data_IF_122046577744
#
_entry.id   IF_122046577744
#
_cell.length_a   1.000
_cell.length_b   1.000
_cell.length_c   1.000
_cell.angle_alpha   90.00
_cell.angle_beta   90.00
_cell.angle_gamma   90.00
#
_symmetry.space_group_name_H-M   'P 1'
#
loop_
_entity.id
_entity.type
_entity.pdbx_description
1 polymer ?
2 non-polymer ?
3 non-polymer ?
4 non-polymer ?
5 water ?
#
# COMPACT_ATOMS: atom_id res chain seq x y z
N UNK A 8 16.75 12.02 -25.21
CA UNK A 8 17.60 11.33 -24.25
C UNK A 8 17.61 9.82 -24.47
N UNK A 9 18.73 9.18 -24.14
CA UNK A 9 18.84 7.73 -24.21
C UNK A 9 19.00 7.16 -22.81
N UNK A 10 19.07 5.84 -22.71
CA UNK A 10 19.27 5.18 -21.42
C UNK A 10 20.74 5.11 -21.08
N UNK A 11 21.07 5.14 -19.78
CA UNK A 11 22.46 5.05 -19.31
C UNK A 11 23.10 3.74 -19.75
N UNK A 12 24.37 3.81 -20.14
CA UNK A 12 25.10 2.64 -20.61
C UNK A 12 25.00 1.48 -19.60
N UNK A 13 25.22 1.78 -18.32
CA UNK A 13 25.21 0.77 -17.28
C UNK A 13 23.90 0.00 -17.24
N UNK A 14 22.81 0.70 -17.55
CA UNK A 14 21.50 0.08 -17.58
C UNK A 14 21.37 -0.83 -18.79
N UNK A 15 21.68 -0.29 -19.96
CA UNK A 15 21.61 -1.04 -21.21
C UNK A 15 22.49 -2.27 -21.17
N UNK A 16 23.50 -2.24 -20.30
CA UNK A 16 24.43 -3.34 -20.22
C UNK A 16 23.84 -4.59 -19.57
N UNK A 17 22.80 -4.42 -18.78
CA UNK A 17 22.17 -5.55 -18.10
C UNK A 17 20.75 -5.77 -18.57
N UNK A 18 20.15 -4.70 -19.09
CA UNK A 18 18.74 -4.74 -19.42
C UNK A 18 18.46 -4.30 -20.85
N UNK A 19 17.42 -4.89 -21.42
CA UNK A 19 16.89 -4.47 -22.70
C UNK A 19 15.56 -3.78 -22.46
N UNK A 20 15.53 -2.46 -22.65
CA UNK A 20 14.33 -1.68 -22.37
C UNK A 20 13.25 -1.90 -23.41
N UNK A 21 12.00 -1.82 -22.97
CA UNK A 21 10.86 -2.08 -23.85
C UNK A 21 9.76 -1.05 -23.70
N UNK A 22 8.52 -1.51 -23.76
CA UNK A 22 7.35 -0.65 -23.73
C UNK A 22 7.24 0.18 -22.46
N UNK A 23 6.36 1.17 -22.48
CA UNK A 23 6.00 1.91 -21.29
C UNK A 23 4.73 1.32 -20.71
N UNK A 24 4.51 1.50 -19.42
CA UNK A 24 3.35 0.91 -18.76
C UNK A 24 2.63 1.92 -17.88
N UNK A 31 6.70 7.14 -13.78
CA UNK A 31 6.95 6.49 -15.06
C UNK A 31 7.54 5.08 -14.91
N UNK A 32 6.88 4.09 -15.52
CA UNK A 32 7.33 2.71 -15.44
C UNK A 32 7.36 2.04 -16.81
N UNK A 33 8.50 1.44 -17.15
CA UNK A 33 8.64 0.74 -18.42
C UNK A 33 8.94 -0.74 -18.20
N UNK A 34 8.68 -1.53 -19.24
CA UNK A 34 8.99 -2.96 -19.21
C UNK A 34 10.40 -3.19 -19.71
N UNK A 35 11.12 -4.11 -19.07
CA UNK A 35 12.49 -4.41 -19.47
C UNK A 35 12.78 -5.89 -19.36
N UNK A 36 13.81 -6.35 -20.06
CA UNK A 36 14.24 -7.74 -19.97
C UNK A 36 15.67 -7.82 -19.45
N UNK A 37 15.87 -8.60 -18.39
CA UNK A 37 17.21 -8.79 -17.86
C UNK A 37 17.95 -9.72 -18.82
N UNK A 38 19.09 -9.27 -19.33
CA UNK A 38 19.82 -10.04 -20.34
C UNK A 38 20.27 -11.40 -19.82
N UNK A 39 20.79 -11.43 -18.61
CA UNK A 39 21.36 -12.66 -18.04
C UNK A 39 20.33 -13.78 -17.96
N UNK A 40 19.08 -13.44 -17.70
CA UNK A 40 18.06 -14.45 -17.44
C UNK A 40 16.96 -14.49 -18.49
N UNK A 41 16.90 -13.46 -19.33
CA UNK A 41 15.80 -13.26 -20.26
C UNK A 41 14.46 -13.22 -19.53
N UNK A 42 14.51 -12.77 -18.29
CA UNK A 42 13.29 -12.59 -17.51
C UNK A 42 12.78 -11.17 -17.65
N UNK A 43 11.49 -10.98 -17.44
CA UNK A 43 10.89 -9.65 -17.51
C UNK A 43 11.03 -8.92 -16.18
N UNK A 44 11.27 -7.61 -16.26
CA UNK A 44 11.36 -6.78 -15.07
C UNK A 44 10.68 -5.44 -15.32
N UNK A 45 10.31 -4.77 -14.22
CA UNK A 45 9.70 -3.44 -14.32
C UNK A 45 10.68 -2.38 -13.84
N UNK A 46 11.07 -1.50 -14.76
CA UNK A 46 11.99 -0.43 -14.41
C UNK A 46 11.27 0.90 -14.24
N UNK A 47 11.26 1.40 -13.01
CA UNK A 47 10.65 2.71 -12.74
C UNK A 47 11.66 3.84 -12.95
N UNK A 48 11.30 4.79 -13.79
CA UNK A 48 12.17 5.94 -14.06
C UNK A 48 11.70 7.17 -13.29
N UNK A 49 12.62 7.81 -12.58
CA UNK A 49 12.31 9.01 -11.82
C UNK A 49 13.32 10.09 -12.15
N UNK A 50 12.84 11.22 -12.64
CA UNK A 50 13.74 12.29 -13.07
C UNK A 50 14.40 13.00 -11.88
N UNK A 51 15.45 13.77 -12.18
CA UNK A 51 16.18 14.49 -11.14
C UNK A 51 16.02 16.00 -11.32
N UNK A 64 14.82 15.84 -5.62
CA UNK A 64 14.07 14.59 -5.46
C UNK A 64 14.86 13.58 -4.63
N UNK A 65 16.15 13.46 -4.92
CA UNK A 65 17.05 12.51 -4.24
C UNK A 65 16.51 11.96 -2.93
N UNK A 66 16.07 12.86 -2.05
CA UNK A 66 15.55 12.46 -0.74
C UNK A 66 14.52 11.34 -0.84
N UNK A 67 13.42 11.62 -1.52
CA UNK A 67 12.36 10.63 -1.71
C UNK A 67 12.83 9.36 -2.38
N UNK A 68 13.89 9.45 -3.18
CA UNK A 68 14.44 8.29 -3.86
C UNK A 68 15.39 7.52 -2.95
N UNK A 69 16.28 8.23 -2.29
CA UNK A 69 17.16 7.62 -1.30
C UNK A 69 16.31 6.82 -0.30
N UNK A 70 15.31 7.48 0.27
CA UNK A 70 14.41 6.86 1.22
C UNK A 70 13.77 5.58 0.67
N UNK A 71 13.16 5.68 -0.51
CA UNK A 71 12.47 4.53 -1.09
C UNK A 71 13.40 3.34 -1.26
N UNK A 72 14.60 3.59 -1.78
CA UNK A 72 15.60 2.53 -1.94
C UNK A 72 15.96 1.91 -0.60
N UNK A 73 16.35 2.75 0.36
CA UNK A 73 16.72 2.26 1.68
C UNK A 73 15.64 1.34 2.23
N UNK A 74 14.39 1.71 2.02
CA UNK A 74 13.28 0.92 2.51
C UNK A 74 13.16 -0.38 1.74
N UNK A 75 13.02 -0.28 0.43
CA UNK A 75 12.88 -1.47 -0.42
C UNK A 75 13.93 -2.54 -0.13
N UNK A 76 15.14 -2.10 0.21
CA UNK A 76 16.24 -3.03 0.45
C UNK A 76 16.08 -3.76 1.78
N UNK A 77 15.56 -3.06 2.79
CA UNK A 77 15.48 -3.60 4.14
C UNK A 77 14.30 -4.55 4.30
N UNK A 78 13.18 -4.21 3.67
CA UNK A 78 11.96 -4.99 3.80
C UNK A 78 11.96 -6.19 2.86
N UNK A 79 11.37 -7.28 3.33
CA UNK A 79 11.09 -8.41 2.46
C UNK A 79 9.84 -9.16 2.93
N UNK A 80 8.81 -9.15 2.08
CA UNK A 80 7.51 -9.67 2.43
C UNK A 80 6.75 -9.95 1.15
N UNK A 81 5.98 -11.06 1.13
CA UNK A 81 5.28 -11.53 -0.06
C UNK A 81 4.42 -10.45 -0.71
N UNK A 82 3.75 -9.64 0.10
CA UNK A 82 2.87 -8.59 -0.44
C UNK A 82 3.55 -7.22 -0.47
N UNK A 83 4.87 -7.23 -0.61
CA UNK A 83 5.62 -6.00 -0.79
C UNK A 83 6.62 -6.11 -1.93
N UNK A 84 6.47 -5.23 -2.92
CA UNK A 84 7.33 -5.24 -4.10
C UNK A 84 8.82 -5.25 -3.72
N UNK A 85 9.61 -6.03 -4.46
CA UNK A 85 11.04 -6.16 -4.17
C UNK A 85 11.88 -5.47 -5.24
N UNK A 86 12.98 -4.87 -4.80
CA UNK A 86 13.86 -4.16 -5.71
C UNK A 86 14.97 -5.10 -6.17
N UNK A 87 15.25 -5.07 -7.47
CA UNK A 87 16.23 -5.99 -8.05
C UNK A 87 17.53 -5.27 -8.40
N UNK A 88 17.40 -4.03 -8.87
CA UNK A 88 18.57 -3.23 -9.19
C UNK A 88 18.25 -1.73 -9.17
N UNK A 89 19.30 -0.91 -9.18
CA UNK A 89 19.13 0.54 -9.10
C UNK A 89 20.24 1.29 -9.83
N UNK A 90 19.86 2.34 -10.55
CA UNK A 90 20.83 3.13 -11.31
C UNK A 90 20.69 4.63 -11.05
N UNK A 91 21.79 5.25 -10.62
CA UNK A 91 21.83 6.68 -10.36
C UNK A 91 22.50 7.42 -11.51
N UNK A 92 21.69 7.83 -12.49
CA UNK A 92 22.22 8.49 -13.68
C UNK A 92 21.61 9.88 -13.87
N UNK A 93 21.51 10.32 -15.13
CA UNK A 93 20.86 11.58 -15.43
C UNK A 93 19.47 11.57 -14.82
N UNK A 94 18.92 10.36 -14.70
CA UNK A 94 17.68 10.13 -13.97
C UNK A 94 17.88 8.98 -13.02
N UNK A 95 16.89 8.72 -12.19
CA UNK A 95 16.93 7.58 -11.29
C UNK A 95 16.23 6.40 -11.92
N UNK A 96 16.89 5.24 -11.91
CA UNK A 96 16.30 4.02 -12.44
C UNK A 96 16.17 2.97 -11.35
N UNK A 97 14.95 2.50 -11.11
CA UNK A 97 14.72 1.50 -10.10
C UNK A 97 14.17 0.22 -10.72
N UNK A 98 14.94 -0.87 -10.60
CA UNK A 98 14.55 -2.16 -11.14
C UNK A 98 13.76 -2.97 -10.14
N UNK A 99 12.54 -3.32 -10.52
CA UNK A 99 11.64 -4.06 -9.64
C UNK A 99 11.10 -5.30 -10.34
N UNK A 100 10.64 -6.26 -9.56
CA UNK A 100 9.99 -7.44 -10.14
C UNK A 100 8.70 -7.04 -10.85
N UNK A 101 8.43 -7.68 -11.99
CA UNK A 101 7.26 -7.33 -12.79
C UNK A 101 6.00 -8.04 -12.28
N UNK A 102 4.92 -7.28 -12.16
CA UNK A 102 3.65 -7.82 -11.69
C UNK A 102 2.65 -7.96 -12.82
N UNK A 103 2.52 -9.20 -13.32
CA UNK A 103 1.66 -9.50 -14.45
C UNK A 103 0.26 -8.90 -14.34
N UNK A 104 -0.29 -8.87 -13.12
CA UNK A 104 -1.64 -8.41 -12.91
C UNK A 104 -1.88 -6.93 -13.15
N UNK A 105 -0.81 -6.13 -13.05
CA UNK A 105 -0.94 -4.70 -13.20
C UNK A 105 -1.47 -4.03 -11.94
N UNK A 106 -1.99 -2.82 -12.10
CA UNK A 106 -2.46 -2.02 -10.98
C UNK A 106 -3.91 -2.37 -10.63
N UNK A 107 -4.20 -2.41 -9.34
CA UNK A 107 -5.55 -2.66 -8.86
C UNK A 107 -6.51 -1.58 -9.36
N UNK A 108 -5.95 -0.40 -9.63
CA UNK A 108 -6.75 0.71 -10.12
C UNK A 108 -7.54 0.34 -11.38
N UNK A 109 -6.88 -0.34 -12.30
CA UNK A 109 -7.52 -0.72 -13.56
C UNK A 109 -8.65 -1.72 -13.35
N UNK A 110 -8.78 -2.24 -12.12
CA UNK A 110 -9.85 -3.18 -11.80
C UNK A 110 -11.09 -2.49 -11.26
N UNK A 111 -10.97 -1.23 -10.85
CA UNK A 111 -12.07 -0.53 -10.20
C UNK A 111 -12.46 0.79 -10.84
N UNK A 112 -11.69 1.21 -11.84
CA UNK A 112 -11.98 2.47 -12.53
C UNK A 112 -13.32 2.37 -13.27
N UNK A 113 -14.03 3.48 -13.37
CA UNK A 113 -15.31 3.48 -14.04
C UNK A 113 -16.35 2.62 -13.34
N UNK A 114 -16.35 2.68 -12.01
CA UNK A 114 -17.38 2.02 -11.21
C UNK A 114 -17.43 0.50 -11.35
N UNK A 115 -16.36 -0.09 -11.89
CA UNK A 115 -16.24 -1.54 -11.90
C UNK A 115 -16.33 -2.07 -10.47
N UNK A 116 -17.13 -3.10 -10.27
CA UNK A 116 -17.30 -3.66 -8.94
C UNK A 116 -16.61 -5.01 -8.80
N UNK A 117 -15.68 -5.10 -7.85
CA UNK A 117 -15.00 -6.35 -7.56
C UNK A 117 -15.85 -7.28 -6.72
N UNK A 118 -15.90 -8.55 -7.12
CA UNK A 118 -16.58 -9.58 -6.34
C UNK A 118 -16.08 -9.54 -4.89
N UNK A 119 -17.00 -9.58 -3.93
CA UNK A 119 -16.62 -9.45 -2.52
C UNK A 119 -15.54 -10.44 -2.08
N UNK A 120 -15.68 -11.70 -2.49
CA UNK A 120 -14.74 -12.74 -2.11
C UNK A 120 -13.31 -12.38 -2.49
N UNK A 121 -13.16 -11.63 -3.58
CA UNK A 121 -11.84 -11.23 -4.02
C UNK A 121 -11.40 -9.93 -3.33
N UNK A 122 -12.36 -9.09 -2.97
CA UNK A 122 -12.06 -7.90 -2.17
C UNK A 122 -11.38 -8.38 -0.90
N UNK A 123 -11.99 -9.39 -0.28
CA UNK A 123 -11.48 -9.93 0.96
C UNK A 123 -10.08 -10.45 0.76
N UNK A 124 -9.92 -11.30 -0.26
CA UNK A 124 -8.63 -11.91 -0.54
C UNK A 124 -7.55 -10.84 -0.72
N UNK A 125 -7.89 -9.78 -1.43
CA UNK A 125 -6.95 -8.68 -1.63
C UNK A 125 -6.69 -7.93 -0.33
N UNK A 126 -7.76 -7.47 0.30
CA UNK A 126 -7.63 -6.62 1.48
C UNK A 126 -6.83 -7.29 2.60
N UNK A 127 -7.02 -8.60 2.73
CA UNK A 127 -6.27 -9.37 3.69
C UNK A 127 -4.78 -9.17 3.45
N UNK A 128 -4.36 -9.32 2.21
CA UNK A 128 -2.95 -9.16 1.86
C UNK A 128 -2.49 -7.74 2.14
N UNK A 129 -3.29 -6.76 1.77
CA UNK A 129 -2.97 -5.36 2.01
C UNK A 129 -2.72 -5.12 3.49
N UNK A 130 -3.59 -5.66 4.33
CA UNK A 130 -3.45 -5.54 5.78
C UNK A 130 -2.14 -6.17 6.26
N UNK A 131 -1.86 -7.38 5.80
CA UNK A 131 -0.62 -8.06 6.17
C UNK A 131 0.58 -7.17 5.83
N UNK A 132 0.52 -6.55 4.67
CA UNK A 132 1.62 -5.72 4.19
C UNK A 132 1.77 -4.48 5.06
N UNK A 133 0.68 -3.73 5.22
CA UNK A 133 0.72 -2.53 6.03
C UNK A 133 1.01 -2.87 7.48
N UNK A 134 0.51 -4.02 7.94
CA UNK A 134 0.86 -4.47 9.27
C UNK A 134 2.37 -4.62 9.36
N UNK A 135 2.94 -5.28 8.36
CA UNK A 135 4.38 -5.50 8.30
C UNK A 135 5.13 -4.18 8.36
N UNK A 136 4.72 -3.22 7.54
CA UNK A 136 5.39 -1.93 7.51
C UNK A 136 5.39 -1.30 8.88
N UNK A 137 4.22 -1.20 9.47
CA UNK A 137 4.09 -0.59 10.79
C UNK A 137 4.93 -1.35 11.82
N UNK A 138 4.90 -2.67 11.78
CA UNK A 138 5.74 -3.47 12.67
C UNK A 138 7.19 -3.05 12.55
N UNK A 139 7.60 -2.66 11.35
CA UNK A 139 8.98 -2.25 11.07
C UNK A 139 9.19 -0.73 11.05
N UNK A 140 8.30 0.01 11.71
CA UNK A 140 8.44 1.46 11.83
C UNK A 140 8.38 2.24 10.52
N UNK A 141 7.65 1.71 9.55
CA UNK A 141 7.47 2.40 8.28
C UNK A 141 6.02 2.82 8.07
N UNK A 142 5.84 4.06 7.61
CA UNK A 142 4.53 4.57 7.25
C UNK A 142 4.49 4.87 5.75
N UNK A 143 3.61 4.17 5.04
CA UNK A 143 3.55 4.30 3.59
C UNK A 143 3.14 5.70 3.15
N UNK A 144 1.98 6.16 3.60
CA UNK A 144 1.53 7.54 3.41
C UNK A 144 0.89 7.86 2.06
N UNK A 145 1.02 6.97 1.09
CA UNK A 145 0.41 7.20 -0.22
C UNK A 145 -0.31 5.96 -0.75
N UNK A 146 -1.06 5.32 0.13
CA UNK A 146 -1.80 4.12 -0.25
C UNK A 146 -2.99 4.45 -1.14
N UNK A 147 -3.05 3.79 -2.28
CA UNK A 147 -4.13 4.00 -3.24
C UNK A 147 -4.06 2.89 -4.28
N UNK A 148 -5.19 2.60 -4.94
CA UNK A 148 -5.28 1.54 -5.96
C UNK A 148 -4.11 1.56 -6.95
N UNK A 149 -3.62 2.76 -7.26
CA UNK A 149 -2.54 2.90 -8.22
C UNK A 149 -1.24 2.25 -7.71
N UNK A 150 -1.13 2.08 -6.39
CA UNK A 150 0.08 1.53 -5.79
C UNK A 150 -0.10 0.11 -5.27
N UNK A 151 -1.21 -0.49 -5.63
CA UNK A 151 -1.43 -1.90 -5.32
C UNK A 151 -1.35 -2.72 -6.59
N UNK A 152 -0.36 -3.61 -6.67
CA UNK A 152 -0.10 -4.38 -7.88
C UNK A 152 -0.56 -5.82 -7.74
N UNK A 153 -1.12 -6.36 -8.82
CA UNK A 153 -1.61 -7.74 -8.81
C UNK A 153 -0.58 -8.67 -9.48
N UNK A 154 -0.38 -9.84 -8.90
CA UNK A 154 0.66 -10.75 -9.37
C UNK A 154 0.35 -11.39 -10.72
N UNK A 155 -0.93 -11.45 -11.09
CA UNK A 155 -1.28 -12.09 -12.36
C UNK A 155 -2.59 -11.59 -12.94
N UNK A 156 -2.85 -12.02 -14.17
CA UNK A 156 -4.07 -11.65 -14.87
C UNK A 156 -5.27 -12.42 -14.31
N UNK A 157 -4.99 -13.43 -13.49
CA UNK A 157 -6.04 -14.14 -12.76
C UNK A 157 -6.65 -13.16 -11.77
N UNK A 158 -7.89 -13.41 -11.35
CA UNK A 158 -8.48 -12.56 -10.33
C UNK A 158 -8.21 -13.11 -8.94
N UNK A 159 -7.81 -14.37 -8.88
CA UNK A 159 -7.23 -14.92 -7.66
C UNK A 159 -5.72 -14.87 -7.80
N UNK A 160 -5.09 -13.94 -7.07
CA UNK A 160 -3.66 -13.77 -7.18
C UNK A 160 -3.06 -13.07 -5.97
N UNK A 161 -1.75 -12.88 -5.99
CA UNK A 161 -1.08 -12.15 -4.93
C UNK A 161 -1.11 -10.67 -5.27
N UNK A 162 -1.25 -9.85 -4.24
CA UNK A 162 -1.07 -8.42 -4.42
C UNK A 162 0.23 -7.98 -3.72
N UNK A 163 0.85 -6.94 -4.25
CA UNK A 163 2.04 -6.41 -3.61
C UNK A 163 1.92 -4.89 -3.57
N UNK A 164 2.34 -4.31 -2.44
CA UNK A 164 2.32 -2.87 -2.23
C UNK A 164 3.59 -2.26 -2.81
N UNK A 165 3.47 -1.05 -3.34
CA UNK A 165 4.62 -0.39 -3.94
C UNK A 165 4.60 1.12 -3.76
N UNK A 166 5.61 1.78 -4.32
CA UNK A 166 5.77 3.24 -4.22
C UNK A 166 5.96 3.72 -2.79
N UNK A 167 7.18 3.63 -2.29
CA UNK A 167 7.51 4.08 -0.96
C UNK A 167 8.24 5.41 -0.98
N UNK A 168 7.96 6.21 -2.01
CA UNK A 168 8.60 7.50 -2.19
C UNK A 168 8.18 8.54 -1.17
N UNK A 169 6.96 8.38 -0.65
CA UNK A 169 6.42 9.32 0.31
C UNK A 169 6.45 8.75 1.73
N UNK A 170 7.11 7.59 1.87
CA UNK A 170 7.14 6.90 3.15
C UNK A 170 7.88 7.66 4.24
N UNK A 171 7.52 7.38 5.48
CA UNK A 171 8.16 8.00 6.63
C UNK A 171 8.76 6.91 7.51
N UNK A 172 9.88 7.21 8.16
CA UNK A 172 10.48 6.29 9.11
C UNK A 172 10.47 6.93 10.49
N UNK A 173 10.48 6.11 11.54
CA UNK A 173 10.30 6.62 12.90
C UNK A 173 11.53 6.41 13.79
N UNK A 174 11.59 7.12 14.91
CA UNK A 174 12.67 6.97 15.87
C UNK A 174 13.07 8.24 16.60
N UNK A 175 13.35 8.13 17.90
CA UNK A 175 13.80 9.25 18.73
C UNK A 175 12.80 10.40 18.80
N UNK A 176 12.12 10.66 17.67
CA UNK A 176 11.02 11.63 17.61
C UNK A 176 11.36 13.02 18.16
N UNK A 177 12.48 13.12 18.88
CA UNK A 177 12.89 14.39 19.48
C UNK A 177 11.94 14.86 20.57
N UNK A 178 10.64 14.61 20.39
CA UNK A 178 9.69 14.88 21.45
C UNK A 178 10.10 14.08 22.69
N UNK A 179 10.36 12.80 22.52
CA UNK A 179 10.90 12.00 23.60
C UNK A 179 12.10 12.73 24.21
N UNK A 180 13.01 13.17 23.35
CA UNK A 180 14.21 13.86 23.79
C UNK A 180 13.84 15.07 24.65
N UNK A 181 12.81 15.80 24.25
CA UNK A 181 12.37 16.97 25.00
C UNK A 181 11.67 16.57 26.30
N UNK A 182 10.92 15.47 26.26
CA UNK A 182 10.20 15.01 27.45
C UNK A 182 11.15 14.58 28.57
N UNK A 183 12.40 14.33 28.23
CA UNK A 183 13.38 13.93 29.22
C UNK A 183 13.80 15.12 30.08
N UNK A 184 13.71 16.31 29.51
CA UNK A 184 14.12 17.52 30.20
C UNK A 184 12.97 18.24 30.86
N UNK A 185 13.30 19.16 31.77
CA UNK A 185 12.28 19.97 32.43
C UNK A 185 11.71 20.97 31.42
N UNK A 186 10.37 21.09 31.40
CA UNK A 186 9.68 21.90 30.39
C UNK A 186 9.52 23.35 30.83
N UNK A 187 10.34 23.80 31.77
CA UNK A 187 10.27 25.18 32.24
C UNK A 187 10.06 26.15 31.08
N UNK A 188 10.89 26.04 30.05
CA UNK A 188 10.82 26.96 28.91
C UNK A 188 10.06 26.36 27.73
N UNK A 189 9.43 25.21 27.94
CA UNK A 189 8.72 24.52 26.87
C UNK A 189 7.33 25.12 26.59
N UNK A 190 6.99 25.24 25.31
CA UNK A 190 5.73 25.84 24.90
C UNK A 190 4.56 24.84 24.97
N UNK A 191 3.37 25.36 25.34
CA UNK A 191 2.12 24.61 25.56
C UNK A 191 1.73 23.69 24.41
N UNK A 192 1.76 24.19 23.18
CA UNK A 192 1.34 23.38 22.04
C UNK A 192 2.10 22.05 21.94
N UNK A 193 3.34 22.04 22.42
CA UNK A 193 4.17 20.84 22.33
C UNK A 193 3.75 19.81 23.37
N UNK A 194 3.55 20.27 24.59
CA UNK A 194 3.02 19.42 25.65
C UNK A 194 1.68 18.83 25.23
N UNK A 195 0.85 19.64 24.58
CA UNK A 195 -0.45 19.17 24.13
C UNK A 195 -0.30 18.08 23.09
N UNK A 196 0.70 18.22 22.22
CA UNK A 196 0.93 17.27 21.14
C UNK A 196 1.26 15.88 21.68
N UNK A 197 1.72 15.82 22.93
CA UNK A 197 2.05 14.55 23.55
C UNK A 197 0.85 13.61 23.47
N UNK A 198 -0.34 14.17 23.65
CA UNK A 198 -1.55 13.38 23.69
C UNK A 198 -1.75 12.47 22.49
N UNK A 199 -1.35 12.96 21.31
CA UNK A 199 -1.65 12.25 20.08
C UNK A 199 -0.39 11.70 19.39
N UNK A 200 0.78 12.10 19.88
CA UNK A 200 2.03 11.62 19.31
C UNK A 200 2.07 10.09 19.20
N UNK A 201 2.46 9.59 18.04
CA UNK A 201 2.66 8.17 17.85
C UNK A 201 1.53 7.47 17.12
N UNK A 202 0.66 8.26 16.49
CA UNK A 202 -0.45 7.68 15.75
C UNK A 202 -0.47 8.09 14.28
N UNK A 203 0.69 8.48 13.75
CA UNK A 203 0.81 8.84 12.35
C UNK A 203 0.49 7.67 11.43
N UNK A 204 0.76 6.46 11.92
CA UNK A 204 0.56 5.26 11.12
C UNK A 204 -0.92 5.07 10.80
N UNK A 205 -1.79 5.66 11.61
CA UNK A 205 -3.22 5.54 11.41
C UNK A 205 -3.68 6.12 10.07
N UNK A 206 -2.86 6.96 9.45
CA UNK A 206 -3.24 7.55 8.17
C UNK A 206 -3.30 6.49 7.08
N UNK A 207 -2.45 5.47 7.22
CA UNK A 207 -2.50 4.33 6.31
C UNK A 207 -3.79 3.53 6.48
N UNK A 208 -4.21 3.33 7.72
CA UNK A 208 -5.44 2.61 7.98
C UNK A 208 -6.65 3.36 7.44
N UNK A 209 -6.57 4.69 7.41
CA UNK A 209 -7.62 5.47 6.78
C UNK A 209 -7.64 5.14 5.29
N UNK A 210 -6.48 5.24 4.65
CA UNK A 210 -6.39 5.02 3.21
C UNK A 210 -6.92 3.65 2.82
N UNK A 211 -6.62 2.65 3.64
CA UNK A 211 -7.14 1.31 3.38
C UNK A 211 -8.67 1.32 3.40
N UNK A 212 -9.24 1.91 4.44
CA UNK A 212 -10.67 2.04 4.56
C UNK A 212 -11.26 2.64 3.30
N UNK A 213 -10.61 3.68 2.79
CA UNK A 213 -11.08 4.34 1.58
C UNK A 213 -10.93 3.41 0.38
N UNK A 214 -9.84 2.66 0.35
CA UNK A 214 -9.62 1.70 -0.72
C UNK A 214 -10.66 0.60 -0.68
N UNK A 215 -10.79 -0.04 0.47
CA UNK A 215 -11.76 -1.12 0.64
C UNK A 215 -13.17 -0.65 0.28
N UNK A 216 -13.46 0.63 0.51
CA UNK A 216 -14.76 1.18 0.18
C UNK A 216 -14.96 1.17 -1.33
N UNK A 217 -13.96 1.66 -2.04
CA UNK A 217 -13.99 1.68 -3.50
C UNK A 217 -14.13 0.27 -4.07
N UNK A 218 -13.23 -0.63 -3.68
CA UNK A 218 -13.30 -2.01 -4.13
C UNK A 218 -14.70 -2.60 -3.96
N UNK A 219 -15.25 -2.44 -2.76
CA UNK A 219 -16.53 -3.06 -2.42
C UNK A 219 -17.72 -2.49 -3.20
N UNK A 220 -17.69 -1.18 -3.46
CA UNK A 220 -18.86 -0.49 -4.00
C UNK A 220 -18.67 0.01 -5.43
N UNK A 221 -17.42 0.18 -5.84
CA UNK A 221 -17.13 0.63 -7.19
C UNK A 221 -17.09 2.14 -7.31
N UNK A 222 -17.38 2.83 -6.21
CA UNK A 222 -17.33 4.29 -6.20
C UNK A 222 -16.65 4.80 -4.94
N UNK A 223 -16.04 5.99 -5.02
CA UNK A 223 -15.33 6.60 -3.89
C UNK A 223 -16.28 7.15 -2.82
N UNK A 224 -15.89 7.05 -1.55
CA UNK A 224 -16.70 7.47 -0.41
C UNK A 224 -16.72 9.00 -0.23
N UNK A 225 -15.67 9.67 -0.67
CA UNK A 225 -15.62 11.13 -0.59
C UNK A 225 -15.27 11.72 -1.95
N UNK A 226 -16.25 12.35 -2.60
CA UNK A 226 -16.04 12.94 -3.92
C UNK A 226 -16.90 14.17 -4.11
N UNK A 227 -16.60 14.95 -5.14
CA UNK A 227 -17.35 16.17 -5.40
C UNK A 227 -18.46 15.92 -6.40
N UNK A 228 -18.77 14.65 -6.65
CA UNK A 228 -19.83 14.28 -7.57
C UNK A 228 -21.21 14.46 -6.94
N UNK A 229 -22.02 15.32 -7.55
CA UNK A 229 -23.38 15.59 -7.06
C UNK A 229 -23.42 15.85 -5.57
N UNK A 230 -22.87 16.98 -5.15
CA UNK A 230 -22.88 17.38 -3.75
C UNK A 230 -22.42 18.82 -3.61
N UNK A 231 -22.91 19.49 -2.57
CA UNK A 231 -22.60 20.90 -2.36
C UNK A 231 -21.67 21.14 -1.17
N UNK A 232 -21.28 20.05 -0.51
CA UNK A 232 -20.34 20.16 0.60
C UNK A 232 -18.93 19.92 0.10
N UNK A 233 -17.98 20.70 0.61
CA UNK A 233 -16.60 20.58 0.16
C UNK A 233 -16.00 19.22 0.52
N UNK A 234 -15.14 18.72 -0.35
CA UNK A 234 -14.48 17.43 -0.11
C UNK A 234 -13.80 17.45 1.25
N UNK A 235 -13.22 18.59 1.62
CA UNK A 235 -12.58 18.72 2.92
C UNK A 235 -13.57 18.46 4.04
N UNK A 236 -14.75 19.09 3.96
CA UNK A 236 -15.77 18.90 4.97
C UNK A 236 -16.21 17.44 5.07
N UNK A 237 -16.43 16.80 3.92
CA UNK A 237 -16.81 15.38 3.91
C UNK A 237 -15.82 14.56 4.70
N UNK A 238 -14.54 14.74 4.41
CA UNK A 238 -13.48 13.94 5.02
C UNK A 238 -13.32 14.18 6.53
N UNK A 239 -13.29 15.44 6.92
CA UNK A 239 -13.14 15.77 8.33
C UNK A 239 -14.36 15.38 9.16
N UNK A 240 -15.55 15.57 8.60
CA UNK A 240 -16.77 15.18 9.29
C UNK A 240 -16.91 13.66 9.26
N UNK A 241 -16.18 13.03 8.35
CA UNK A 241 -16.25 11.60 8.16
C UNK A 241 -17.55 11.13 7.54
N UNK A 242 -18.33 12.07 7.01
CA UNK A 242 -19.64 11.75 6.43
C UNK A 242 -19.54 11.35 4.96
N UNK A 243 -19.31 10.07 4.72
CA UNK A 243 -19.14 9.55 3.37
C UNK A 243 -20.45 9.40 2.64
N UNK A 244 -20.36 9.31 1.32
CA UNK A 244 -21.52 9.13 0.47
C UNK A 244 -21.98 7.68 0.48
N UNK A 245 -23.14 7.43 1.07
CA UNK A 245 -23.64 6.06 1.19
C UNK A 245 -24.85 5.77 0.31
N UNK A 246 -24.66 4.93 -0.70
CA UNK A 246 -25.71 4.59 -1.65
C UNK A 246 -26.18 3.15 -1.47
N UNK A 247 -27.31 2.96 -0.77
CA UNK A 247 -27.86 1.66 -0.40
C UNK A 247 -27.98 0.69 -1.58
N UNK A 248 -28.51 1.16 -2.70
CA UNK A 248 -28.69 0.32 -3.88
C UNK A 248 -27.41 -0.47 -4.17
N UNK A 249 -26.29 0.25 -4.22
CA UNK A 249 -25.00 -0.38 -4.49
C UNK A 249 -24.56 -1.26 -3.32
N UNK A 250 -24.70 -0.74 -2.11
CA UNK A 250 -24.25 -1.42 -0.91
C UNK A 250 -25.13 -2.59 -0.49
N UNK A 251 -26.31 -2.70 -1.10
CA UNK A 251 -27.21 -3.80 -0.79
C UNK A 251 -26.63 -5.13 -1.26
N UNK A 252 -25.80 -5.08 -2.30
CA UNK A 252 -25.16 -6.27 -2.84
C UNK A 252 -24.04 -6.78 -1.93
N UNK A 253 -23.56 -5.92 -1.04
CA UNK A 253 -22.43 -6.24 -0.17
C UNK A 253 -22.86 -6.67 1.24
N UNK A 254 -22.05 -7.52 1.87
CA UNK A 254 -22.37 -8.05 3.19
C UNK A 254 -22.36 -6.99 4.28
N UNK A 255 -22.82 -7.36 5.48
CA UNK A 255 -22.87 -6.43 6.60
C UNK A 255 -21.51 -6.38 7.29
N UNK A 256 -20.85 -7.53 7.37
CA UNK A 256 -19.52 -7.61 7.96
C UNK A 256 -18.53 -6.71 7.22
N UNK A 257 -18.57 -6.77 5.89
CA UNK A 257 -17.68 -5.97 5.06
C UNK A 257 -17.89 -4.47 5.29
N UNK A 258 -19.15 -4.07 5.30
CA UNK A 258 -19.51 -2.68 5.54
C UNK A 258 -19.08 -2.24 6.93
N UNK A 259 -19.14 -3.16 7.88
CA UNK A 259 -18.81 -2.83 9.26
C UNK A 259 -17.33 -2.50 9.41
N UNK A 260 -16.48 -3.28 8.76
CA UNK A 260 -15.04 -3.06 8.83
C UNK A 260 -14.67 -1.69 8.25
N UNK A 261 -15.27 -1.36 7.11
CA UNK A 261 -15.05 -0.05 6.50
C UNK A 261 -15.45 1.06 7.47
N UNK A 262 -16.58 0.88 8.14
CA UNK A 262 -17.03 1.85 9.13
C UNK A 262 -16.00 2.08 10.23
N UNK A 263 -15.28 1.02 10.60
CA UNK A 263 -14.29 1.09 11.67
C UNK A 263 -12.91 1.56 11.21
N UNK A 264 -12.72 1.68 9.90
CA UNK A 264 -11.48 2.23 9.37
C UNK A 264 -11.66 3.70 9.00
N UNK A 265 -12.87 4.06 8.59
CA UNK A 265 -13.15 5.46 8.26
C UNK A 265 -13.65 6.19 9.49
N UNK A 266 -12.89 6.03 10.58
CA UNK A 266 -13.15 6.74 11.83
C UNK A 266 -12.27 7.97 11.90
N UNK A 267 -12.90 9.12 12.14
CA UNK A 267 -12.22 10.40 12.13
C UNK A 267 -11.12 10.49 13.20
N UNK A 268 -11.43 10.03 14.40
CA UNK A 268 -10.49 10.03 15.51
C UNK A 268 -9.40 8.97 15.35
N UNK A 269 -8.17 9.40 15.05
CA UNK A 269 -7.02 8.54 14.78
C UNK A 269 -6.79 7.50 15.86
N UNK A 270 -7.00 7.88 17.12
CA UNK A 270 -6.71 6.98 18.23
C UNK A 270 -7.81 5.94 18.37
N UNK A 271 -8.98 6.25 17.85
CA UNK A 271 -10.12 5.33 17.88
C UNK A 271 -10.16 4.44 16.63
N UNK A 272 -9.59 4.94 15.55
CA UNK A 272 -9.57 4.22 14.28
C UNK A 272 -8.98 2.83 14.46
N UNK A 273 -9.39 1.90 13.61
CA UNK A 273 -8.87 0.53 13.67
C UNK A 273 -7.41 0.48 13.26
N UNK A 274 -6.67 -0.40 13.91
CA UNK A 274 -5.31 -0.71 13.48
C UNK A 274 -5.39 -1.89 12.53
N UNK A 275 -4.27 -2.20 11.87
CA UNK A 275 -4.23 -3.36 10.99
C UNK A 275 -4.58 -4.61 11.79
N UNK A 276 -4.03 -4.72 12.99
CA UNK A 276 -4.30 -5.87 13.85
C UNK A 276 -5.78 -6.01 14.17
N UNK A 277 -6.41 -4.90 14.54
CA UNK A 277 -7.84 -4.91 14.84
C UNK A 277 -8.64 -5.32 13.61
N UNK A 278 -8.15 -4.94 12.44
CA UNK A 278 -8.82 -5.29 11.21
C UNK A 278 -8.66 -6.78 10.91
N UNK A 279 -7.44 -7.28 11.03
CA UNK A 279 -7.17 -8.69 10.78
C UNK A 279 -7.94 -9.59 11.73
N UNK A 280 -8.42 -9.03 12.83
CA UNK A 280 -9.20 -9.76 13.81
C UNK A 280 -10.70 -9.60 13.58
N UNK A 281 -11.07 -8.65 12.74
CA UNK A 281 -12.48 -8.39 12.46
C UNK A 281 -13.14 -9.59 11.78
N UNK A 282 -14.38 -9.89 12.18
CA UNK A 282 -15.11 -11.06 11.68
C UNK A 282 -15.02 -11.23 10.17
N UNK A 283 -15.18 -10.14 9.42
CA UNK A 283 -15.18 -10.23 7.97
C UNK A 283 -13.90 -10.90 7.45
N UNK A 284 -12.82 -10.80 8.20
CA UNK A 284 -11.54 -11.40 7.80
C UNK A 284 -11.35 -12.81 8.32
N UNK A 285 -12.26 -13.27 9.19
CA UNK A 285 -12.18 -14.63 9.69
C UNK A 285 -12.84 -15.58 8.67
N UNK A 286 -12.09 -15.90 7.63
CA UNK A 286 -12.60 -16.65 6.49
C UNK A 286 -11.52 -17.63 6.02
N UNK A 287 -11.63 -18.89 6.44
CA UNK A 287 -10.59 -19.88 6.16
C UNK A 287 -10.42 -20.21 4.69
N UNK A 288 -11.53 -20.24 3.96
CA UNK A 288 -11.48 -20.45 2.52
C UNK A 288 -10.56 -19.43 1.87
N UNK A 289 -10.78 -18.16 2.22
CA UNK A 289 -9.96 -17.08 1.69
C UNK A 289 -8.51 -17.24 2.11
N UNK A 290 -8.26 -17.46 3.40
CA UNK A 290 -6.90 -17.58 3.89
C UNK A 290 -6.16 -18.77 3.28
N UNK A 291 -6.86 -19.90 3.17
CA UNK A 291 -6.30 -21.06 2.51
C UNK A 291 -5.85 -20.70 1.11
N UNK A 292 -6.78 -20.14 0.34
CA UNK A 292 -6.49 -19.74 -1.03
C UNK A 292 -5.26 -18.86 -1.10
N UNK A 293 -5.04 -18.08 -0.03
CA UNK A 293 -3.86 -17.22 0.05
C UNK A 293 -2.59 -18.05 0.25
N UNK A 294 -2.64 -18.96 1.23
CA UNK A 294 -1.49 -19.83 1.50
C UNK A 294 -1.11 -20.64 0.27
N UNK A 295 -2.10 -20.96 -0.56
CA UNK A 295 -1.86 -21.72 -1.78
C UNK A 295 -1.18 -20.88 -2.85
N UNK A 296 -1.63 -19.62 -2.99
CA UNK A 296 -1.04 -18.72 -3.97
C UNK A 296 0.43 -18.44 -3.65
N UNK A 297 0.77 -18.55 -2.37
CA UNK A 297 2.15 -18.35 -1.94
C UNK A 297 3.06 -19.46 -2.44
N UNK A 298 2.88 -20.66 -1.88
CA UNK A 298 3.70 -21.80 -2.25
C UNK A 298 3.83 -21.89 -3.77
N UNK A 299 2.76 -21.58 -4.49
CA UNK A 299 2.79 -21.55 -5.95
C UNK A 299 3.91 -20.66 -6.46
N UNK A 300 3.96 -19.43 -5.97
CA UNK A 300 4.97 -18.48 -6.42
C UNK A 300 6.35 -18.84 -5.86
N UNK A 301 6.36 -19.50 -4.72
CA UNK A 301 7.63 -19.86 -4.07
C UNK A 301 8.22 -21.16 -4.61
N UNK A 302 7.42 -21.93 -5.34
CA UNK A 302 7.90 -23.17 -5.94
C UNK A 302 9.21 -22.95 -6.69
N UNK A 303 9.19 -22.05 -7.66
CA UNK A 303 10.38 -21.77 -8.47
C UNK A 303 11.59 -21.42 -7.60
N UNK A 304 11.35 -20.74 -6.48
CA UNK A 304 12.43 -20.30 -5.61
C UNK A 304 12.84 -21.38 -4.60
N UNK A 305 12.02 -22.42 -4.50
CA UNK A 305 12.22 -23.46 -3.49
C UNK A 305 13.55 -24.21 -3.63
N UNK A 306 14.44 -23.98 -2.68
CA UNK A 306 15.68 -24.73 -2.60
C UNK A 306 15.51 -25.83 -1.53
N UNK A 307 15.98 -27.05 -1.83
CA UNK A 307 15.74 -28.25 -1.01
C UNK A 307 16.13 -28.07 0.46
N UNK A 308 15.28 -28.58 1.34
CA UNK A 308 15.46 -28.38 2.77
C UNK A 308 15.96 -29.63 3.47
N UNK A 309 16.61 -29.44 4.61
CA UNK A 309 17.06 -30.54 5.45
C UNK A 309 15.88 -31.14 6.20
N UNK A 310 15.92 -32.45 6.42
CA UNK A 310 14.82 -33.14 7.08
C UNK A 310 15.31 -34.02 8.23
N UNK A 311 14.52 -34.40 9.10
#
# INVERSE_FOLDING_TARGET
GPLGSHMSVYPKALRDEYIMSKTLGSGACGEVKLAFERKTCKKVAIKIISKRKFAIGSAREADPALNVETEIEILKKLNHPCIIKIKNFFDAEDYYIVLELMEGGELFDKVVGNKRLKEATCKLYFYQMLLAVQYLHENGIIHRDLKPENVLLSSQEEDCLIKITDFGHSKILGETSLMRTLCGTPTYLAPEVLVSVGTAGYNRAVDCWSLGVILFICLSGYPPFSEHRTQVSLKDQITSGKYNFIPEVWAEVSEKALDLVKKLLVVDPKARFTTEEALRHPWLQDEDMKRKFQDLLSEENESTALPQVLAQPSTSRKRPREGEAEGAE
#
